data_IF_850507075665
#
_entry.id   IF_850507075665
#
_cell.length_a   1.000
_cell.length_b   1.000
_cell.length_c   1.000
_cell.angle_alpha   90.00
_cell.angle_beta   90.00
_cell.angle_gamma   90.00
#
_symmetry.space_group_name_H-M   'P 1'
#
loop_
_entity.id
_entity.type
_entity.pdbx_description
1 polymer ?
#
# COMPACT_ATOMS: atom_id res chain seq x y z
N UNK A 1 -7.22 -0.51 34.38
CA UNK A 1 -6.46 1.22 33.70
C UNK A 1 -7.21 1.55 33.02
N UNK A 2 -7.79 2.92 33.56
CA UNK A 2 -8.78 3.40 32.88
C UNK A 2 -7.97 4.68 31.57
N UNK A 3 -8.18 4.55 30.89
CA UNK A 3 -7.54 5.65 29.67
C UNK A 3 -7.96 6.94 29.66
N UNK A 4 -7.14 7.64 30.05
CA UNK A 4 -7.80 9.18 30.14
C UNK A 4 -7.64 9.49 28.72
N UNK A 5 -8.57 10.43 28.51
CA UNK A 5 -8.78 10.61 26.75
C UNK A 5 -8.52 12.27 27.60
N UNK A 6 -7.23 12.56 26.97
CA UNK A 6 -6.90 14.41 26.74
C UNK A 6 -7.54 14.77 26.03
N UNK A 7 -8.17 15.88 26.24
CA UNK A 7 -9.23 16.71 25.19
C UNK A 7 -8.22 17.57 24.80
N UNK A 8 -7.82 17.51 23.27
CA UNK A 8 -7.37 18.56 22.40
C UNK A 8 -8.24 20.10 23.12
N UNK A 9 -7.32 20.91 23.87
CA UNK A 9 -8.02 22.32 24.37
C UNK A 9 -7.80 22.97 22.84
N UNK A 10 -7.91 22.91 21.94
CA UNK A 10 -8.19 24.13 20.91
C UNK A 10 -9.41 24.78 20.74
N UNK A 11 -8.86 26.28 20.79
CA UNK A 11 -9.91 27.32 20.77
C UNK A 11 -10.60 27.35 19.36
N UNK A 12 -11.36 26.51 18.74
CA UNK A 12 -12.13 25.97 17.89
C UNK A 12 -12.92 27.42 17.88
N UNK A 13 -13.23 27.87 18.96
CA UNK A 13 -14.35 29.52 18.72
C UNK A 13 -13.78 30.20 17.58
N UNK A 14 -12.09 30.48 17.80
CA UNK A 14 -11.20 31.30 17.12
C UNK A 14 -10.66 31.28 15.72
N UNK A 15 -11.02 29.86 15.54
CA UNK A 15 -11.18 29.07 14.42
C UNK A 15 -12.02 29.89 13.26
N UNK A 16 -13.22 29.34 13.90
CA UNK A 16 -14.85 29.58 13.21
C UNK A 16 -14.81 31.04 12.88
N UNK A 17 -14.18 31.91 13.78
CA UNK A 17 -14.89 33.04 13.69
C UNK A 17 -14.01 33.56 12.54
N UNK A 18 -12.40 33.00 12.05
CA UNK A 18 -11.58 33.77 11.25
C UNK A 18 -12.03 34.04 10.00
N UNK A 19 -11.55 35.18 9.82
CA UNK A 19 -11.44 35.37 8.26
C UNK A 19 -10.47 34.58 7.15
N UNK A 20 -10.64 34.20 6.10
CA UNK A 20 -9.97 33.39 5.33
C UNK A 20 -8.73 34.16 4.82
N UNK A 21 -8.87 35.64 4.85
CA UNK A 21 -7.60 36.47 4.72
C UNK A 21 -7.02 36.58 5.68
N UNK A 22 -6.95 36.38 7.02
CA UNK A 22 -6.18 35.90 7.97
C UNK A 22 -5.17 34.76 8.31
N UNK A 23 -5.52 34.00 7.45
CA UNK A 23 -4.95 32.48 7.41
C UNK A 23 -3.79 32.79 6.77
N UNK A 24 -2.43 32.36 7.75
CA UNK A 24 -1.26 32.49 7.58
C UNK A 24 -1.11 30.99 6.74
N UNK A 25 -0.56 31.24 4.97
CA UNK A 25 -0.17 30.03 4.58
C UNK A 25 1.68 30.49 4.57
N UNK A 26 2.10 31.04 4.99
CA UNK A 26 3.60 31.23 4.64
C UNK A 26 5.09 29.90 4.75
N UNK A 27 4.16 29.11 5.84
CA UNK A 27 4.70 27.89 5.80
C UNK A 27 4.40 26.42 5.13
N UNK A 28 3.57 26.54 3.82
CA UNK A 28 3.11 26.16 3.13
C UNK A 28 3.36 26.46 1.95
N UNK A 29 4.21 26.12 1.15
CA UNK A 29 4.84 26.20 -0.22
C UNK A 29 3.58 25.81 -1.24
N UNK A 30 3.44 26.81 -2.04
CA UNK A 30 1.97 26.81 -2.86
C UNK A 30 2.08 25.71 -4.06
N UNK A 31 0.76 24.65 -3.84
CA UNK A 31 0.50 23.62 -4.63
C UNK A 31 0.62 23.80 -6.04
N UNK A 32 1.89 23.83 -6.49
CA UNK A 32 2.64 23.88 -7.59
C UNK A 32 2.46 22.51 -8.43
N UNK A 33 2.75 22.69 -9.76
CA UNK A 33 2.56 21.82 -10.64
C UNK A 33 4.17 21.46 -10.95
N UNK A 34 5.19 22.27 -10.44
CA UNK A 34 6.73 21.82 -10.35
C UNK A 34 7.05 20.92 -8.99
N UNK A 35 5.52 21.06 -7.81
CA UNK A 35 5.67 20.28 -6.90
C UNK A 35 5.26 18.80 -7.30
N UNK A 36 4.16 18.72 -7.87
CA UNK A 36 4.00 17.55 -8.33
C UNK A 36 4.82 16.72 -9.43
N UNK A 37 5.23 17.50 -10.06
CA UNK A 37 6.72 16.80 -11.38
C UNK A 37 7.47 16.22 -10.86
N UNK A 38 7.86 16.50 -8.89
CA UNK A 38 8.97 15.87 -8.41
C UNK A 38 8.10 15.07 -7.73
N UNK A 39 7.32 14.49 -7.52
CA UNK A 39 6.95 13.17 -6.55
C UNK A 39 7.18 12.26 -7.46
N UNK A 40 7.53 11.47 -7.04
CA UNK A 40 8.35 9.84 -7.65
C UNK A 40 7.15 9.30 -7.11
N UNK A 41 5.63 8.85 -7.74
CA UNK A 41 4.86 8.16 -7.87
C UNK A 41 5.86 6.65 -7.66
N UNK A 42 5.85 6.35 -6.88
CA UNK A 42 5.36 4.79 -6.71
C UNK A 42 4.48 3.83 -6.56
N UNK A 43 4.11 3.94 -8.05
CA UNK A 43 2.85 2.78 -9.08
C UNK A 43 3.89 1.78 -8.45
N UNK A 44 3.53 1.33 -7.07
CA UNK A 44 2.81 -0.26 -7.18
C UNK A 44 2.76 -1.02 -8.22
N UNK A 45 3.37 -1.78 -8.84
CA UNK A 45 2.95 -2.89 -9.64
C UNK A 45 1.78 -3.76 -9.24
N UNK A 46 0.41 -3.19 -10.11
CA UNK A 46 -0.99 -3.58 -9.61
C UNK A 46 -0.56 -5.25 -8.86
N UNK A 47 -1.74 -5.34 -8.28
CA UNK A 47 -2.22 -7.03 -7.35
C UNK A 47 -3.31 -7.49 -8.78
N UNK A 48 -2.39 -8.37 -8.90
CA UNK A 48 -3.54 -9.62 -9.95
C UNK A 48 -4.32 -10.64 -8.78
N UNK A 49 -5.75 -10.42 -8.81
CA UNK A 49 -6.54 -11.66 -7.95
C UNK A 49 -6.13 -12.74 -8.63
N UNK A 50 -5.46 -14.16 -7.41
CA UNK A 50 -5.31 -15.15 -7.69
C UNK A 50 -6.10 -16.18 -6.62
N UNK A 51 -6.75 -17.32 -7.11
CA UNK A 51 -7.21 -17.89 -6.57
C UNK A 51 -6.02 -19.47 -5.43
N UNK A 52 -6.10 -18.87 -4.44
CA UNK A 52 -4.58 -20.22 -4.23
C UNK A 52 -5.62 -21.01 -3.29
N UNK A 53 -4.98 -22.18 -2.70
CA UNK A 53 -5.64 -22.79 -2.25
C UNK A 53 -4.41 -22.73 -0.45
N UNK A 54 -4.66 -22.77 0.38
CA UNK A 54 -3.73 -22.81 1.70
C UNK A 54 -4.35 -24.00 2.70
N UNK A 55 -3.62 -24.53 3.50
CA UNK A 55 -4.15 -25.65 4.49
C UNK A 55 -4.85 -24.95 5.41
N UNK A 56 -5.79 -25.27 5.75
CA UNK A 56 -7.03 -24.76 6.86
C UNK A 56 -6.31 -24.15 7.48
N UNK A 57 -5.39 -24.77 9.20
CA UNK A 57 -4.38 -24.61 9.73
C UNK A 57 -3.66 -23.13 9.56
N UNK A 58 -3.26 -23.23 9.21
CA UNK A 58 -2.63 -22.06 8.25
C UNK A 58 -3.28 -20.68 7.96
N UNK A 59 -4.45 -20.83 7.35
CA UNK A 59 -5.22 -20.02 7.23
C UNK A 59 -5.63 -19.54 8.39
N UNK A 60 -6.34 -20.23 9.33
CA UNK A 60 -6.86 -20.07 10.58
C UNK A 60 -6.16 -19.44 11.52
N UNK A 61 -4.66 -20.30 11.46
CA UNK A 61 -3.75 -19.56 12.38
C UNK A 61 -3.06 -17.78 11.77
N UNK A 62 -3.46 -17.84 10.40
CA UNK A 62 -3.58 -16.09 10.08
C UNK A 62 -4.54 -15.03 10.23
N UNK A 63 -6.00 -15.93 10.51
CA UNK A 63 -6.82 -15.20 10.65
C UNK A 63 -7.54 -14.70 11.71
N UNK A 64 -6.77 -15.66 13.21
CA UNK A 64 -6.45 -15.45 14.42
C UNK A 64 -5.54 -14.35 14.46
N UNK A 65 -4.69 -13.52 13.89
CA UNK A 65 -3.96 -12.85 13.89
C UNK A 65 -4.63 -10.80 14.01
N UNK A 66 -5.73 -10.97 13.46
CA UNK A 66 -6.40 -10.42 12.87
C UNK A 66 -6.40 -9.56 11.53
N UNK A 67 -7.87 -8.41 11.72
CA UNK A 67 -7.63 -7.88 10.16
C UNK A 67 -6.19 -7.73 9.04
N UNK A 68 -6.32 -8.06 7.73
CA UNK A 68 -5.40 -7.54 7.04
C UNK A 68 -4.78 -9.16 7.02
N UNK A 69 -5.33 -10.28 6.87
CA UNK A 69 -4.48 -10.97 7.29
C UNK A 69 -4.04 -11.54 5.38
N UNK A 70 -4.80 -11.77 4.54
CA UNK A 70 -4.63 -11.43 3.20
C UNK A 70 -3.29 -10.30 2.48
N UNK A 71 -2.92 -9.26 3.67
CA UNK A 71 -2.24 -8.71 2.98
C UNK A 71 -0.80 -9.14 3.78
N UNK A 72 -0.87 -10.09 4.54
CA UNK A 72 0.46 -10.25 5.80
C UNK A 72 0.69 -11.70 4.54
N UNK A 73 -0.42 -12.88 4.19
CA UNK A 73 0.29 -13.82 3.12
C UNK A 73 0.51 -12.91 1.81
N UNK A 74 0.43 -12.02 1.33
CA UNK A 74 1.26 -11.32 0.16
C UNK A 74 2.49 -11.24 0.61
N UNK A 75 3.10 -10.35 2.00
CA UNK A 75 4.36 -10.03 2.45
C UNK A 75 5.21 -10.81 2.71
N UNK A 76 4.44 -12.29 3.28
CA UNK A 76 5.55 -13.42 3.13
C UNK A 76 6.06 -13.98 1.97
N UNK A 77 4.83 -14.22 1.10
CA UNK A 77 5.06 -14.85 -0.36
C UNK A 77 6.05 -13.90 -1.18
N UNK A 78 5.59 -12.60 -0.62
CA UNK A 78 7.01 -11.63 -1.72
C UNK A 78 7.99 -11.10 -0.56
N UNK A 79 8.52 -11.31 0.75
CA UNK A 79 9.88 -11.50 1.09
C UNK A 79 10.77 -13.02 0.43
N UNK A 80 9.65 -14.18 0.59
CA UNK A 80 10.17 -15.41 0.23
C UNK A 80 10.50 -15.38 -1.61
N UNK A 81 9.93 -14.84 -2.47
CA UNK A 81 10.04 -14.42 -3.47
C UNK A 81 11.51 -13.11 -3.90
N UNK A 82 11.36 -12.37 -2.86
CA UNK A 82 12.90 -11.45 -3.41
C UNK A 82 13.83 -12.54 -2.66
N UNK A 83 14.18 -12.90 -1.75
CA UNK A 83 14.79 -14.09 -1.16
C UNK A 83 15.66 -15.13 -2.18
N UNK A 84 14.98 -15.26 -2.74
CA UNK A 84 14.73 -16.29 -4.03
C UNK A 84 14.87 -16.28 -5.76
N UNK A 85 14.64 -15.44 -5.64
CA UNK A 85 14.77 -14.29 -7.03
C UNK A 85 16.42 -13.93 -7.89
N UNK A 86 17.30 -13.89 -6.78
CA UNK A 86 18.61 -13.94 -7.36
C UNK A 86 18.96 -15.42 -7.65
N UNK A 87 18.82 -16.51 -7.31
CA UNK A 87 19.01 -18.02 -7.02
C UNK A 87 18.59 -18.48 -8.76
N UNK A 88 17.72 -17.83 -9.03
CA UNK A 88 16.90 -17.94 -10.53
C UNK A 88 16.85 -17.28 -11.74
N UNK A 89 18.37 -16.72 -11.77
CA UNK A 89 18.26 -15.71 -13.07
C UNK A 89 18.34 -16.74 -14.14
N UNK A 90 17.21 -16.23 -15.01
CA UNK A 90 17.18 -16.83 -16.27
C UNK A 90 16.12 -17.95 -17.03
N UNK A 91 15.09 -18.24 -17.95
CA UNK A 91 14.98 -17.11 -19.05
C UNK A 91 13.29 -16.50 -19.01
N UNK A 92 13.23 -15.27 -19.19
CA UNK A 92 11.90 -14.53 -19.43
C UNK A 92 12.00 -14.47 -20.68
N UNK A 93 11.54 -15.91 -21.47
CA UNK A 93 12.09 -15.87 -23.18
C UNK A 93 10.69 -16.95 -23.56
N UNK A 94 10.13 -18.06 -22.56
CA UNK A 94 9.36 -18.94 -23.25
C UNK A 94 7.70 -18.88 -22.85
N UNK A 95 7.33 -18.22 -22.47
CA UNK A 95 5.85 -18.01 -21.70
C UNK A 95 5.40 -17.12 -23.33
N UNK A 96 6.27 -16.34 -23.93
CA UNK A 96 5.29 -15.59 -25.04
C UNK A 96 5.55 -16.29 -26.13
N UNK A 97 6.06 -17.69 -26.80
CA UNK A 97 5.69 -18.27 -27.59
C UNK A 97 4.51 -19.27 -27.63
N UNK A 98 4.08 -19.61 -26.71
CA UNK A 98 3.36 -20.40 -26.06
C UNK A 98 1.56 -20.19 -26.80
N UNK A 99 1.76 -19.09 -26.62
CA UNK A 99 -0.03 -18.19 -26.54
C UNK A 99 -0.06 -18.71 -28.00
N UNK A 100 0.51 -18.64 -29.08
CA UNK A 100 0.22 -18.29 -29.82
C UNK A 100 -0.45 -19.56 -30.72
N UNK A 101 0.53 -21.01 -30.48
CA UNK A 101 0.40 -22.42 -31.15
C UNK A 101 -0.98 -23.09 -31.20
N UNK A 102 -2.13 -22.98 -30.28
CA UNK A 102 -3.17 -23.31 -30.74
C UNK A 102 -4.19 -23.24 -31.50
N UNK A 103 -3.96 -23.66 -32.77
CA UNK A 103 -5.30 -23.51 -33.67
C UNK A 103 -6.22 -23.99 -33.41
N UNK A 104 -7.49 -23.69 -33.79
CA UNK A 104 -8.71 -24.25 -33.42
C UNK A 104 -9.17 -25.40 -33.75
#
# INVERSE_FOLDING_TARGET
MTVSKKSIKSDLNRLDNMADDDIDYTEIPEFDTKFLRSVEMQISPGKKPVALRLDTDVLDWMKAQGKGYQSRINAILRAYYEAHKNDTLTPEGKWRRERDSNPR
#
